data_IF_453062780710
#
_entry.id   IF_453062780710
#
_cell.length_a   1.000
_cell.length_b   1.000
_cell.length_c   1.000
_cell.angle_alpha   90.00
_cell.angle_beta   90.00
_cell.angle_gamma   90.00
#
_symmetry.space_group_name_H-M   'P 1'
#
loop_
_entity.id
_entity.type
_entity.pdbx_description
1 polymer ?
#
# COMPACT_ATOMS: atom_id res chain seq x y z
N UNK A 1 0.09 16.69 -1.68
CA UNK A 1 0.36 15.48 -0.08
C UNK A 1 0.79 14.24 0.09
N UNK A 2 -0.13 13.49 -0.96
CA UNK A 2 0.18 12.17 -1.36
C UNK A 2 1.24 11.64 -2.73
N UNK A 3 1.50 13.27 -3.55
CA UNK A 3 3.02 13.21 -4.54
C UNK A 3 4.15 12.93 -3.71
N UNK A 4 4.49 13.25 -2.80
CA UNK A 4 5.55 12.88 -1.85
C UNK A 4 6.16 11.69 -1.11
N UNK A 5 5.02 11.35 -0.52
CA UNK A 5 4.74 9.86 -0.03
C UNK A 5 4.85 9.02 -1.16
N UNK A 6 4.06 9.30 -2.32
CA UNK A 6 4.26 8.37 -3.62
C UNK A 6 5.79 8.40 -4.37
N UNK A 7 5.92 9.73 -4.27
CA UNK A 7 8.07 9.63 -4.75
C UNK A 7 8.54 8.46 -3.49
N UNK A 8 8.80 9.06 -2.43
CA UNK A 8 9.23 7.86 -1.39
C UNK A 8 8.90 6.44 -1.56
N UNK A 9 7.71 5.99 -1.60
CA UNK A 9 7.00 4.53 -1.92
C UNK A 9 7.45 4.26 -3.18
N UNK A 10 8.04 4.75 -3.81
CA UNK A 10 8.52 4.57 -5.44
C UNK A 10 9.82 4.36 -5.93
N UNK A 11 10.72 4.33 -4.47
CA UNK A 11 11.78 4.87 -4.40
C UNK A 11 12.18 3.13 -3.91
N UNK A 12 12.99 2.03 -4.96
CA UNK A 12 13.50 0.97 -4.86
C UNK A 12 12.50 -0.09 -5.15
N UNK A 13 11.36 0.57 -5.83
CA UNK A 13 10.59 -0.23 -7.05
C UNK A 13 11.52 -0.58 -7.82
N UNK A 14 11.92 -2.11 -8.24
CA UNK A 14 12.37 -3.02 -9.58
C UNK A 14 10.97 -2.60 -10.56
N UNK A 15 11.65 -1.98 -11.55
CA UNK A 15 10.94 -2.27 -12.82
C UNK A 15 11.24 -3.16 -13.46
N UNK A 16 9.93 -4.38 -14.01
CA UNK A 16 10.35 -5.45 -14.88
C UNK A 16 11.01 -4.71 -16.46
N UNK A 17 12.07 -5.65 -16.48
CA UNK A 17 12.93 -5.12 -17.41
C UNK A 17 11.82 -5.13 -18.74
N UNK A 18 11.49 -6.10 -18.97
CA UNK A 18 10.19 -6.32 -20.05
C UNK A 18 8.92 -5.89 -20.38
N UNK A 19 8.79 -4.53 -19.84
CA UNK A 19 7.85 -3.70 -19.67
C UNK A 19 6.35 -5.25 -19.20
N UNK A 20 6.66 -6.09 -18.66
CA UNK A 20 4.88 -6.63 -18.18
C UNK A 20 5.19 -6.52 -17.43
N UNK A 21 3.82 -5.60 -17.03
CA UNK A 21 3.14 -4.94 -16.14
C UNK A 21 4.16 -4.15 -14.97
N UNK A 22 3.57 -2.53 -15.28
CA UNK A 22 4.53 -1.89 -14.04
C UNK A 22 4.11 -2.25 -12.84
N UNK A 23 5.41 -2.35 -11.95
CA UNK A 23 5.12 -2.57 -10.43
C UNK A 23 4.71 -1.08 -9.83
N UNK A 24 3.62 -1.09 -8.53
CA UNK A 24 3.65 0.58 -8.06
C UNK A 24 3.66 0.33 -6.82
N UNK A 25 3.82 0.68 -5.72
CA UNK A 25 3.93 0.82 -4.49
C UNK A 25 2.21 0.14 -3.94
N UNK A 26 1.46 0.16 -4.34
CA UNK A 26 0.13 -0.39 -4.27
C UNK A 26 0.01 -1.89 -3.98
N UNK A 27 0.95 -2.51 -4.91
CA UNK A 27 1.41 -4.16 -4.87
C UNK A 27 1.87 -4.31 -4.03
N UNK A 28 2.67 -3.55 -3.20
CA UNK A 28 3.41 -4.17 -1.97
C UNK A 28 2.20 -3.88 -0.70
N UNK A 29 1.52 -2.86 -0.75
CA UNK A 29 0.45 -2.50 0.43
C UNK A 29 -0.80 -3.70 0.33
N UNK A 30 -0.81 -3.80 -1.13
CA UNK A 30 -2.07 -5.16 -1.01
C UNK A 30 -1.08 -6.44 -0.18
N UNK A 31 -0.16 -6.61 -0.19
CA UNK A 31 0.59 -7.90 0.59
C UNK A 31 0.70 -7.54 1.74
N UNK A 32 0.63 -6.54 2.42
CA UNK A 32 1.11 -6.47 4.24
C UNK A 32 0.15 -7.09 4.71
N UNK A 33 0.79 -7.76 5.62
CA UNK A 33 -0.27 -8.70 6.77
C UNK A 33 -1.14 -7.85 7.38
N UNK A 34 -2.46 -8.38 7.05
CA UNK A 34 -3.72 -7.72 7.12
C UNK A 34 -4.19 -7.67 8.78
N UNK A 35 -3.68 -8.93 9.03
CA UNK A 35 -3.71 -9.44 11.00
C UNK A 35 -3.02 -8.60 11.58
N UNK A 36 -3.03 -7.83 12.75
CA UNK A 36 -2.82 -7.66 14.16
C UNK A 36 -1.62 -8.73 14.77
N UNK A 37 -0.99 -8.44 15.47
CA UNK A 37 -0.11 -9.78 16.46
C UNK A 37 -1.21 -10.43 17.36
N UNK A 38 -2.11 -9.99 17.62
CA UNK A 38 -3.67 -10.81 18.21
C UNK A 38 -4.59 -11.66 17.06
N UNK A 39 -4.27 -11.67 15.95
CA UNK A 39 -5.12 -12.37 14.80
C UNK A 39 -6.50 -11.54 14.81
N UNK A 40 -6.61 -10.38 14.58
CA UNK A 40 -8.00 -9.59 14.63
C UNK A 40 -7.25 -8.81 13.31
N UNK A 41 -8.18 -8.57 12.46
CA UNK A 41 -8.61 -7.14 11.34
C UNK A 41 -8.06 -6.10 11.85
N UNK A 42 -6.73 -5.84 11.64
CA UNK A 42 -5.96 -4.69 11.60
C UNK A 42 -6.99 -3.57 10.73
N UNK A 43 -7.11 -2.21 11.20
CA UNK A 43 -7.34 -0.97 10.51
C UNK A 43 -6.93 -0.96 9.12
N UNK A 44 -5.69 -1.56 8.74
CA UNK A 44 -5.34 -1.69 7.53
C UNK A 44 -5.99 -2.33 7.01
N UNK A 45 -6.63 -3.65 6.79
CA UNK A 45 -7.49 -4.38 6.35
C UNK A 45 -8.68 -3.92 5.97
N UNK A 46 -8.76 -2.95 7.07
CA UNK A 46 -10.29 -2.47 6.74
C UNK A 46 -10.14 -1.52 5.43
N UNK A 47 -9.02 -0.71 5.69
CA UNK A 47 -9.00 0.16 4.10
C UNK A 47 -8.57 -0.61 3.12
N UNK A 48 -7.82 -1.41 3.13
CA UNK A 48 -7.72 -2.48 1.66
C UNK A 48 -8.48 -2.74 0.89
N UNK A 49 -9.98 -3.50 1.69
CA UNK A 49 -10.94 -3.87 1.65
C UNK A 49 -11.62 -2.83 0.89
N UNK A 50 -11.80 -1.59 1.53
CA UNK A 50 -12.54 -0.31 1.25
C UNK A 50 -12.31 0.13 -0.71
N UNK A 51 -10.52 -0.06 -0.31
CA UNK A 51 -10.23 0.74 -1.38
C UNK A 51 -10.35 -0.26 -3.17
N UNK A 52 -10.16 -1.69 -2.65
CA UNK A 52 -10.03 -3.46 -3.64
C UNK A 52 -11.68 -2.88 -4.07
N UNK A 53 -12.04 -2.88 -3.42
CA UNK A 53 -13.64 -2.78 -3.83
C UNK A 53 -14.21 -1.14 -4.12
N UNK A 54 -13.61 0.07 -4.48
CA UNK A 54 -14.21 0.90 -4.77
C UNK A 54 -13.95 0.92 -5.85
N UNK A 55 -14.90 0.45 -7.50
CA UNK A 55 -15.04 0.71 -8.47
C UNK A 55 -14.66 2.13 -9.39
N UNK A 56 -14.42 3.49 -8.66
CA UNK A 56 -14.18 4.34 -9.16
C UNK A 56 -12.37 4.59 -9.34
N UNK A 57 -11.89 2.99 -8.83
CA UNK A 57 -10.48 3.48 -8.83
C UNK A 57 -9.65 2.33 -9.50
N UNK A 58 -9.42 2.33 -10.60
CA UNK A 58 -8.90 1.56 -11.77
C UNK A 58 -7.64 1.14 -12.19
N UNK A 59 -6.71 1.83 -11.57
CA UNK A 59 -5.10 2.20 -11.69
C UNK A 59 -4.76 1.28 -10.01
N UNK A 60 -3.64 0.71 -10.40
CA UNK A 60 -2.89 0.35 -9.22
C UNK A 60 -2.09 1.81 -8.60
N UNK A 61 -1.58 2.98 -9.24
CA UNK A 61 -1.47 4.18 -8.64
C UNK A 61 -2.52 4.78 -8.13
N UNK A 62 -3.63 4.64 -8.54
CA UNK A 62 -5.27 5.48 -8.15
C UNK A 62 -5.61 4.77 -6.43
N UNK A 63 -5.34 3.53 -6.65
CA UNK A 63 -5.69 2.46 -5.09
C UNK A 63 -4.83 3.23 -4.50
N UNK A 64 -3.92 2.71 -4.58
CA UNK A 64 -2.35 3.47 -3.86
C UNK A 64 -2.46 4.88 -3.04
N UNK A 65 -2.91 5.44 -3.91
CA UNK A 65 -3.47 6.83 -3.48
C UNK A 65 -4.69 7.11 -2.73
N UNK A 66 -5.78 6.46 -3.26
CA UNK A 66 -7.08 6.64 -2.45
C UNK A 66 -6.48 5.85 -1.07
N UNK A 67 -5.75 4.21 -0.53
CA UNK A 67 -5.03 4.30 0.26
C UNK A 67 -4.67 4.59 1.19
N UNK A 68 -3.56 5.07 0.48
CA UNK A 68 -3.09 6.77 1.60
C UNK A 68 -3.71 7.56 2.48
N UNK A 69 -5.12 8.07 1.38
CA UNK A 69 -5.91 8.82 2.14
C UNK A 69 -6.90 8.46 3.08
N UNK A 70 -7.06 7.32 2.99
CA UNK A 70 -8.03 6.69 3.98
C UNK A 70 -6.99 6.15 5.12
N UNK A 71 -5.71 5.95 5.20
CA UNK A 71 -4.60 5.59 6.23
C UNK A 71 -4.50 7.08 6.99
N UNK A 72 -4.25 8.53 6.08
CA UNK A 72 -4.01 9.93 6.58
C UNK A 72 -5.42 9.69 7.26
N UNK A 73 -6.61 10.06 6.66
CA UNK A 73 -8.07 10.59 7.40
C UNK A 73 -7.78 9.80 8.77
N UNK A 74 -7.53 8.09 8.88
CA UNK A 74 -8.02 7.49 9.94
C UNK A 74 -6.44 7.61 10.74
N UNK A 75 -5.58 8.55 10.80
CA UNK A 75 -4.80 8.42 11.47
C UNK A 75 -3.49 7.23 11.40
N UNK A 76 -3.52 6.17 10.88
CA UNK A 76 -3.12 4.64 10.68
C UNK A 76 -1.47 5.11 9.87
N UNK A 77 -1.23 6.05 8.87
CA UNK A 77 -0.37 6.24 8.30
C UNK A 77 0.85 5.35 8.84
N UNK A 78 1.14 5.83 10.36
CA UNK A 78 2.38 5.55 10.92
C UNK A 78 2.71 4.19 11.13
N UNK A 79 1.40 3.55 11.28
CA UNK A 79 1.07 1.96 11.37
C UNK A 79 1.47 1.16 9.78
N UNK A 80 1.28 1.48 9.12
CA UNK A 80 1.51 1.10 7.68
C UNK A 80 3.18 0.98 7.13
N UNK A 81 3.48 2.00 7.93
CA UNK A 81 5.05 2.36 7.90
C UNK A 81 5.83 1.29 8.48
N UNK A 82 5.51 1.18 9.79
CA UNK A 82 6.13 0.33 10.60
C UNK A 82 5.78 -1.38 10.05
N UNK A 83 4.10 -1.51 9.87
CA UNK A 83 4.63 -2.77 8.79
C UNK A 83 5.57 -2.76 7.49
N UNK A 84 5.48 -1.78 6.77
CA UNK A 84 6.59 -2.18 5.40
C UNK A 84 7.81 -2.11 6.03
N UNK A 85 8.15 -1.21 7.61
CA UNK A 85 9.76 -1.53 7.71
C UNK A 85 10.18 -2.82 8.08
N UNK A 86 9.04 -3.84 8.99
CA UNK A 86 9.09 -5.06 9.39
C UNK A 86 8.89 -6.47 8.03
N UNK A 87 8.60 -6.02 6.55
CA UNK A 87 8.66 -6.78 5.44
C UNK A 87 9.82 -6.27 4.80
N UNK A 88 11.23 -6.87 4.72
CA UNK A 88 12.11 -6.37 4.37
C UNK A 88 11.99 -7.55 3.01
N UNK A 89 11.47 -8.45 2.71
CA UNK A 89 11.09 -9.39 1.49
C UNK A 89 10.61 -8.60 0.13
N UNK A 90 9.96 -7.58 0.59
CA UNK A 90 8.78 -6.72 -0.55
C UNK A 90 10.04 -6.19 -1.69
N UNK A 91 11.24 -6.20 -1.26
CA UNK A 91 12.37 -5.39 -1.80
C UNK A 91 13.40 -5.63 -2.73
N UNK A 92 12.82 -7.10 -2.71
CA UNK A 92 14.03 -8.04 -3.55
C UNK A 92 13.23 -8.09 -5.27
#
# INVERSE_FOLDING_TARGET
MCDILEVILRKGIRQPILGLRRRDYWHWMEQLPQLDPCGRLSQLSVALEKTITCKKVLTAQGRGRHYIRQALNQKTLAIIIQHLRHTPRLLE
#
